data_IF_612516536519
#
_entry.id   IF_612516536519
#
_cell.length_a   1.000
_cell.length_b   1.000
_cell.length_c   1.000
_cell.angle_alpha   90.00
_cell.angle_beta   90.00
_cell.angle_gamma   90.00
#
_symmetry.space_group_name_H-M   'P 1'
#
loop_
_entity.id
_entity.type
_entity.pdbx_description
1 polymer ?
#
# COMPACT_ATOMS: atom_id res chain seq x y z
N UNK A 1 10.99 -43.27 8.23
CA UNK A 1 10.03 -42.19 7.06
C UNK A 1 9.76 -40.76 7.60
N UNK A 2 9.46 -40.50 8.95
CA UNK A 2 9.07 -39.41 9.84
C UNK A 2 10.24 -38.54 9.91
N UNK A 3 11.42 -38.91 9.66
CA UNK A 3 11.84 -37.51 9.93
C UNK A 3 12.73 -36.76 8.52
N UNK A 4 12.22 -37.19 7.44
CA UNK A 4 12.10 -36.65 6.18
C UNK A 4 11.41 -34.89 6.11
N UNK A 5 10.06 -36.03 6.74
CA UNK A 5 8.77 -34.94 6.87
C UNK A 5 8.87 -33.52 7.98
N UNK A 6 9.53 -33.69 8.81
CA UNK A 6 9.78 -32.50 9.89
C UNK A 6 11.06 -31.57 8.82
N UNK A 7 11.86 -32.05 8.35
CA UNK A 7 13.30 -31.60 7.95
C UNK A 7 12.59 -30.60 6.61
N UNK A 8 11.62 -31.28 5.55
CA UNK A 8 10.99 -30.60 4.47
C UNK A 8 9.97 -29.04 5.07
N UNK A 9 9.30 -29.73 6.17
CA UNK A 9 8.90 -28.46 7.05
C UNK A 9 9.35 -27.51 7.16
N UNK A 10 10.73 -27.49 8.31
CA UNK A 10 11.39 -26.91 8.76
C UNK A 10 12.16 -26.05 7.37
N UNK A 11 12.69 -26.93 6.35
CA UNK A 11 12.35 -25.81 4.91
C UNK A 11 12.32 -24.88 4.64
N UNK A 12 10.77 -25.36 3.88
CA UNK A 12 9.65 -25.11 3.66
C UNK A 12 9.27 -23.55 4.69
N UNK A 13 9.21 -23.26 5.83
CA UNK A 13 9.08 -22.59 7.04
C UNK A 13 10.36 -21.24 6.82
N UNK A 14 11.59 -22.05 6.81
CA UNK A 14 12.49 -21.14 6.91
C UNK A 14 12.58 -20.00 5.35
N UNK A 15 12.36 -21.15 3.92
CA UNK A 15 12.30 -20.30 2.80
C UNK A 15 10.81 -19.85 2.34
N UNK A 16 10.16 -20.21 3.13
CA UNK A 16 8.36 -19.23 3.53
C UNK A 16 8.86 -17.96 4.27
N UNK A 17 9.64 -18.05 5.52
CA UNK A 17 10.11 -16.78 6.35
C UNK A 17 10.89 -15.61 5.50
N UNK A 18 11.78 -16.30 4.58
CA UNK A 18 12.63 -15.13 3.80
C UNK A 18 11.84 -14.93 2.50
N UNK A 19 10.75 -15.51 2.21
CA UNK A 19 10.07 -14.96 1.20
C UNK A 19 8.75 -13.94 1.97
N UNK A 20 8.57 -14.14 2.99
CA UNK A 20 7.58 -12.91 3.51
C UNK A 20 8.62 -12.10 4.39
N UNK A 21 9.84 -11.71 4.88
CA UNK A 21 10.63 -10.81 5.23
C UNK A 21 10.35 -10.06 3.90
N UNK A 22 10.74 -10.65 2.85
CA UNK A 22 11.04 -9.84 1.39
C UNK A 22 9.88 -9.27 1.05
N UNK A 23 8.25 -9.92 0.91
CA UNK A 23 7.86 -9.55 0.42
C UNK A 23 7.30 -7.92 1.55
N UNK A 24 7.68 -8.59 2.71
CA UNK A 24 6.92 -7.34 3.74
C UNK A 24 7.90 -6.03 3.63
N UNK A 25 9.31 -6.10 3.43
CA UNK A 25 9.59 -5.02 2.69
C UNK A 25 9.49 -4.40 1.34
N UNK A 26 8.77 -5.46 0.73
CA UNK A 26 8.16 -4.41 -0.40
C UNK A 26 6.92 -3.98 0.05
N UNK A 27 6.53 -3.51 0.80
CA UNK A 27 5.09 -2.59 1.26
C UNK A 27 5.18 -1.64 0.95
N UNK A 28 6.17 -0.89 1.12
CA UNK A 28 6.33 0.91 0.74
C UNK A 28 6.26 0.55 -0.37
N UNK A 29 6.81 0.13 -1.67
CA UNK A 29 6.33 0.18 -2.68
C UNK A 29 5.36 -0.95 -3.40
N UNK A 30 4.93 -1.38 -2.70
CA UNK A 30 3.49 -2.28 -3.29
C UNK A 30 2.06 -1.27 -3.51
N UNK A 31 2.22 -0.04 -2.70
CA UNK A 31 1.25 0.87 -2.91
C UNK A 31 1.64 1.78 -4.31
N UNK A 32 2.57 1.49 -4.78
CA UNK A 32 3.22 2.13 -6.19
C UNK A 32 3.14 1.55 -7.28
N UNK A 33 3.27 0.46 -7.10
CA UNK A 33 3.18 -0.63 -7.92
C UNK A 33 1.82 -0.72 -8.79
N UNK A 34 0.89 -1.36 -7.33
CA UNK A 34 -0.70 -1.32 -7.48
C UNK A 34 -1.23 0.30 -8.36
N UNK A 35 -1.01 1.20 -8.05
CA UNK A 35 -1.19 2.90 -8.67
C UNK A 35 -0.87 2.77 -10.17
N UNK A 36 0.73 2.51 -9.93
CA UNK A 36 1.17 2.57 -11.91
C UNK A 36 0.73 1.64 -12.59
N UNK A 37 -0.05 -0.01 -12.47
CA UNK A 37 -0.84 -0.29 -12.69
C UNK A 37 -2.64 0.12 -13.42
N UNK A 38 -2.92 0.44 -11.85
CA UNK A 38 -4.28 1.42 -12.62
C UNK A 38 -4.04 2.25 -13.59
N UNK A 39 -3.21 3.19 -12.87
CA UNK A 39 -3.21 4.29 -14.24
C UNK A 39 -2.46 3.97 -15.54
N UNK A 40 -1.83 3.05 -16.09
CA UNK A 40 -1.75 2.54 -17.14
C UNK A 40 -2.58 1.97 -17.50
N UNK A 41 -3.14 1.40 -16.98
CA UNK A 41 -4.72 0.43 -17.57
C UNK A 41 -5.64 1.51 -18.15
N UNK A 42 -6.11 2.43 -16.81
CA UNK A 42 -7.29 3.56 -17.38
C UNK A 42 -6.50 4.46 -18.83
N UNK A 43 -4.99 4.96 -18.78
CA UNK A 43 -4.26 5.24 -19.98
C UNK A 43 -5.03 4.25 -21.51
N UNK A 44 -4.76 3.25 -21.00
CA UNK A 44 -4.39 1.79 -22.23
C UNK A 44 -6.28 1.67 -22.68
N UNK A 45 -6.95 2.39 -21.66
CA UNK A 45 -8.79 1.73 -22.36
C UNK A 45 -9.29 3.42 -22.53
N UNK A 46 -8.25 4.66 -22.33
CA UNK A 46 -9.44 5.74 -22.13
C UNK A 46 -8.14 7.15 -23.62
N UNK A 47 -7.10 6.74 -22.92
CA UNK A 47 -5.91 7.49 -24.27
C UNK A 47 -5.83 8.14 -22.79
N UNK A 48 -4.70 8.84 -23.28
CA UNK A 48 -3.53 9.56 -22.46
C UNK A 48 -4.27 10.73 -21.44
N UNK A 49 -5.15 11.39 -21.90
CA UNK A 49 -5.57 12.41 -21.28
C UNK A 49 -6.75 11.94 -20.34
N UNK A 50 -8.17 11.41 -21.19
CA UNK A 50 -9.04 11.39 -20.41
C UNK A 50 -8.80 9.96 -19.41
N UNK A 51 -7.56 9.23 -19.39
CA UNK A 51 -7.23 8.29 -18.21
C UNK A 51 -6.23 9.11 -16.72
N UNK A 52 -5.86 10.03 -17.41
CA UNK A 52 -4.75 10.90 -16.41
C UNK A 52 -6.19 11.75 -16.13
N UNK A 53 -7.04 12.44 -16.33
CA UNK A 53 -8.26 13.19 -15.50
C UNK A 53 -9.05 11.82 -14.61
N UNK A 54 -9.49 10.53 -15.33
CA UNK A 54 -10.28 9.77 -14.32
C UNK A 54 -8.89 9.09 -13.08
N UNK A 55 -7.97 9.06 -13.71
CA UNK A 55 -7.36 8.53 -12.21
C UNK A 55 -6.82 9.38 -11.36
N UNK A 56 -7.29 10.48 -11.88
CA UNK A 56 -6.84 11.87 -11.17
C UNK A 56 -7.89 12.35 -10.06
N UNK A 57 -8.95 12.26 -10.18
CA UNK A 57 -9.87 12.93 -9.74
C UNK A 57 -10.06 11.44 -8.84
N UNK A 58 -10.02 9.89 -9.49
CA UNK A 58 -9.74 9.00 -8.34
C UNK A 58 -8.53 8.96 -7.12
N UNK A 59 -8.01 9.89 -7.10
CA UNK A 59 -7.13 10.38 -6.25
C UNK A 59 -7.71 11.14 -5.40
N UNK A 60 -8.66 11.79 -5.78
CA UNK A 60 -9.46 12.85 -4.25
C UNK A 60 -9.13 11.90 -2.69
N UNK A 61 -10.41 10.73 -2.91
CA UNK A 61 -10.44 10.20 -1.75
C UNK A 61 -8.72 9.37 -0.85
N UNK A 62 -8.29 9.12 -2.17
CA UNK A 62 -6.81 8.26 -1.71
C UNK A 62 -5.71 9.45 -0.82
N UNK A 63 -6.03 10.79 -1.34
CA UNK A 63 -5.37 11.41 -0.27
C UNK A 63 -5.54 11.56 1.49
N UNK A 64 -7.00 11.61 1.29
CA UNK A 64 -7.09 11.19 2.99
C UNK A 64 -6.92 9.70 3.66
N UNK A 65 -6.89 8.92 2.68
CA UNK A 65 -6.28 7.75 3.35
C UNK A 65 -4.56 7.76 3.85
N UNK A 66 -4.15 8.48 2.74
CA UNK A 66 -2.76 9.07 2.44
C UNK A 66 -2.14 9.38 3.97
N UNK A 67 -2.87 10.60 4.47
CA UNK A 67 -2.58 11.08 5.37
C UNK A 67 -2.72 10.46 6.65
N UNK A 68 -4.17 9.69 6.75
CA UNK A 68 -4.12 9.25 8.01
C UNK A 68 -3.38 7.84 7.95
N UNK A 69 -2.66 7.19 7.19
CA UNK A 69 -1.35 6.32 7.22
C UNK A 69 -0.10 6.87 7.79
N UNK A 70 -0.01 8.38 6.89
CA UNK A 70 1.12 9.09 7.32
C UNK A 70 1.30 9.41 9.02
N UNK A 71 -0.12 9.96 9.12
CA UNK A 71 -0.32 10.15 10.88
C UNK A 71 -0.14 8.86 11.81
N UNK A 72 -0.80 8.04 11.57
CA UNK A 72 -0.46 6.52 12.15
C UNK A 72 1.06 6.22 12.13
N UNK A 73 1.89 6.57 11.25
CA UNK A 73 3.65 6.56 11.20
C UNK A 73 4.15 7.50 11.90
N UNK A 74 3.89 8.52 11.75
CA UNK A 74 4.98 9.83 11.86
C UNK A 74 4.73 10.43 13.07
N UNK A 75 2.73 10.48 13.88
CA UNK A 75 2.41 11.45 14.44
C UNK A 75 1.94 12.42 13.96
N UNK A 76 1.10 12.95 14.76
CA UNK A 76 0.09 13.95 13.85
C UNK A 76 0.65 15.41 13.30
N UNK A 77 0.64 15.27 12.21
CA UNK A 77 1.21 16.03 10.66
C UNK A 77 0.76 17.40 10.44
N UNK A 78 -0.64 17.63 10.67
CA UNK A 78 -1.71 18.70 10.30
C UNK A 78 -2.49 18.77 12.10
N UNK A 79 -1.73 19.85 13.11
CA UNK A 79 -2.67 19.82 13.98
C UNK A 79 -4.40 20.23 13.72
N UNK A 80 -5.21 19.09 14.67
CA UNK A 80 -6.37 19.81 14.41
C UNK A 80 -6.52 21.83 14.84
N UNK A 81 -7.10 22.37 14.05
CA UNK A 81 -7.41 23.87 15.17
C UNK A 81 -7.97 23.34 16.52
N UNK A 82 -7.71 24.41 17.65
CA UNK A 82 -8.86 24.03 18.61
C UNK A 82 -10.01 24.84 18.74
N UNK A 83 -10.86 23.69 18.83
CA UNK A 83 -12.44 23.91 18.38
C UNK A 83 -12.73 24.38 18.87
N UNK A 84 -13.06 25.65 19.24
CA UNK A 84 -13.71 27.07 20.12
C UNK A 84 -14.91 26.40 20.28
N UNK A 85 -15.19 25.82 21.67
CA UNK A 85 -15.75 25.42 22.27
C UNK A 85 -17.05 26.43 22.21
N UNK A 86 -17.79 26.02 21.60
CA UNK A 86 -19.63 27.36 21.19
C UNK A 86 -20.10 26.56 22.23
N UNK A 87 -20.42 27.13 23.50
CA UNK A 87 -21.21 26.78 24.73
C UNK A 87 -22.18 26.59 24.22
#
# INVERSE_FOLDING_TARGET
MAKKRSFRRKLLHAGGWQVAKRAAKMIPFGGTLVAAVLVGDDIRRKGVLRGSVNSGLDMIPIFGLAKNAVELFTGDLIPDKAEGRVK
#
